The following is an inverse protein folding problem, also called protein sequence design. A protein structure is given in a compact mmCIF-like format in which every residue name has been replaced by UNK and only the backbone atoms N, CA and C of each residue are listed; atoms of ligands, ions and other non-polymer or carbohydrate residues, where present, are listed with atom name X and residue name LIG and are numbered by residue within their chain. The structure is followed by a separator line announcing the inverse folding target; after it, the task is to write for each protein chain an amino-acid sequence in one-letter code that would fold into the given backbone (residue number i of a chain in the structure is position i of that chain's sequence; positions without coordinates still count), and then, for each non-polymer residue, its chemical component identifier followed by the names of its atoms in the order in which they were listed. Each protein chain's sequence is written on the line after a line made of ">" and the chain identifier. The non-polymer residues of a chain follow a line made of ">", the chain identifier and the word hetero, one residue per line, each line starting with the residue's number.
data_IF_947176241642
#
_entry.id   IF_947176241642
#
_cell.length_a   1.000
_cell.length_b   1.000
_cell.length_c   1.000
_cell.angle_alpha   90.00
_cell.angle_beta   90.00
_cell.angle_gamma   90.00
#
_symmetry.space_group_name_H-M   'P 1'
#
loop_
_entity.id
_entity.type
_entity.pdbx_description
1 polymer ?
#
# COMPACT_ATOMS: atom_id res chain seq x y z
N UNK A 1 1.92 -4.68 0.70
CA UNK A 1 2.49 -5.63 -0.31
C UNK A 1 1.42 -5.59 -1.86
N UNK A 2 0.18 -5.10 -1.90
CA UNK A 2 -1.06 -4.71 -2.81
C UNK A 2 -0.44 -3.22 -3.59
N UNK A 3 0.13 -2.11 -2.60
CA UNK A 3 0.54 -0.66 -3.23
C UNK A 3 1.81 -1.05 -4.19
N UNK A 4 2.57 -1.99 -3.77
CA UNK A 4 3.79 -2.56 -4.30
C UNK A 4 3.41 -3.10 -5.46
N UNK A 5 3.14 -4.13 -5.64
CA UNK A 5 2.42 -4.76 -6.72
C UNK A 5 2.13 -4.10 -7.95
N UNK A 6 1.01 -3.24 -7.04
CA UNK A 6 -0.05 -2.40 -8.28
C UNK A 6 0.83 -0.85 -8.72
N UNK A 7 1.92 -0.96 -8.22
CA UNK A 7 3.31 0.15 -8.68
C UNK A 7 4.05 -0.68 -9.99
N UNK A 8 3.95 -1.83 -9.38
CA UNK A 8 5.21 -2.51 -10.12
C UNK A 8 5.22 -3.47 -11.61
N UNK A 9 3.25 -3.58 -11.36
CA UNK A 9 2.90 -4.21 -12.50
C UNK A 9 2.14 -3.63 -13.45
N UNK A 10 1.39 -2.41 -12.89
CA UNK A 10 0.22 -1.56 -13.36
C UNK A 10 0.93 0.19 -13.29
N UNK A 11 1.85 0.53 -12.84
CA UNK A 11 2.07 2.17 -12.92
C UNK A 11 1.63 2.64 -11.78
N UNK A 12 0.74 2.06 -11.15
CA UNK A 12 -0.71 3.30 -10.57
C UNK A 12 -0.14 3.31 -8.80
N UNK A 13 0.02 4.39 -8.40
CA UNK A 13 0.70 4.55 -7.07
C UNK A 13 -0.17 5.06 -6.04
N UNK A 14 -0.94 3.97 -5.53
CA UNK A 14 -1.82 3.73 -3.75
C UNK A 14 -1.11 4.59 -2.91
N UNK A 15 -1.43 5.15 -1.62
CA UNK A 15 -0.85 5.32 -0.45
C UNK A 15 -1.77 4.62 0.41
N UNK A 16 -0.62 3.72 1.10
CA UNK A 16 -1.02 3.04 2.07
C UNK A 16 -1.45 3.59 3.73
N UNK A 17 -2.61 3.71 3.66
CA UNK A 17 -2.89 4.16 5.58
C UNK A 17 -3.05 3.23 6.14
N UNK A 18 -2.51 2.83 6.75
CA UNK A 18 -2.50 1.15 7.87
C UNK A 18 -2.06 1.60 8.69
N UNK A 19 -1.72 -0.01 9.25
CA UNK A 19 -0.84 -0.02 10.66
C UNK A 19 0.53 0.50 9.96
N UNK A 20 1.18 0.16 9.08
CA UNK A 20 2.34 0.88 8.39
C UNK A 20 2.68 1.97 8.59
N UNK A 21 1.88 3.08 7.83
CA UNK A 21 1.81 4.52 8.38
C UNK A 21 1.34 5.16 9.50
N UNK A 22 1.03 4.95 9.78
CA UNK A 22 0.17 4.96 11.67
C UNK A 22 1.30 4.43 12.56
N UNK A 23 2.18 4.00 12.62
CA UNK A 23 3.27 3.83 13.43
C UNK A 23 2.22 2.36 14.49
N UNK A 24 1.95 1.78 13.58
CA UNK A 24 0.59 1.14 15.10
C UNK A 24 1.51 0.57 16.04
N UNK A 25 3.05 -0.42 15.79
CA UNK A 25 3.63 -0.98 16.54
C UNK A 25 4.20 -0.37 17.83
N UNK A 26 4.13 1.11 17.83
CA UNK A 26 3.87 2.27 18.70
C UNK A 26 2.96 2.74 19.38
N UNK A 27 1.92 1.90 18.75
CA UNK A 27 1.10 2.75 19.69
C UNK A 27 0.16 1.57 21.16
N UNK A 28 -0.56 2.37 21.95
CA UNK A 28 -1.11 1.25 22.96
C UNK A 28 -2.44 0.39 22.12
N UNK A 29 -2.97 -0.42 22.66
CA UNK A 29 -3.88 -1.83 22.57
C UNK A 29 -5.03 -0.63 21.86
N UNK A 30 -5.52 -0.16 22.84
CA UNK A 30 -6.74 1.35 22.86
C UNK A 30 -6.40 1.90 21.40
N UNK A 31 -4.91 2.21 20.89
CA UNK A 31 -5.02 3.18 19.87
C UNK A 31 -4.99 2.40 18.55
N UNK A 32 -4.22 1.51 18.60
CA UNK A 32 -4.43 0.34 17.54
C UNK A 32 -5.49 -0.31 17.11
N UNK A 33 -6.82 -0.53 17.56
CA UNK A 33 -8.03 -0.91 17.70
C UNK A 33 -8.85 0.65 16.57
N UNK A 34 -8.24 1.68 16.82
CA UNK A 34 -8.47 2.72 16.09
C UNK A 34 -8.04 2.96 14.71
N UNK A 35 -6.86 2.03 14.24
CA UNK A 35 -6.39 2.03 12.56
C UNK A 35 -7.04 1.46 11.57
N UNK A 36 -7.39 2.18 10.85
CA UNK A 36 -7.97 1.21 9.73
C UNK A 36 -6.61 1.10 9.12
N UNK A 37 -7.29 -0.42 8.23
CA UNK A 37 -6.07 -0.92 7.61
C UNK A 37 -6.48 -0.86 5.34
N UNK A 38 -6.53 0.51 5.44
CA UNK A 38 -6.67 1.23 4.40
C UNK A 38 -5.94 1.30 3.12
N UNK A 39 -6.19 1.91 2.29
CA UNK A 39 -5.12 2.18 0.82
C UNK A 39 -6.35 3.22 0.73
N UNK A 40 -5.80 4.58 -0.23
CA UNK A 40 -6.32 5.34 -0.43
C UNK A 40 -5.61 5.72 -1.81
N UNK A 41 -6.34 5.94 -2.55
CA UNK A 41 -6.79 6.37 -3.98
C UNK A 41 -7.13 8.23 -4.43
N UNK A 42 -6.20 8.72 -4.41
CA UNK A 42 -6.76 10.44 -4.63
C UNK A 42 -6.59 10.27 -5.85
N UNK A 43 -7.85 11.27 -6.29
CA UNK A 43 -7.92 11.54 -8.30
C UNK A 43 -7.56 12.85 -7.94
N UNK A 44 -6.10 13.45 -8.40
CA UNK A 44 -6.61 14.92 -8.89
C UNK A 44 -6.94 15.61 -9.62
N UNK A 45 -7.36 16.75 -9.63
CA UNK A 45 -8.44 17.37 -9.98
C UNK A 45 -7.93 17.55 -11.35
N UNK A 46 -8.88 17.17 -12.62
CA UNK A 46 -8.69 17.77 -13.81
C UNK A 46 -7.31 17.18 -14.58
N UNK A 47 -7.11 15.89 -13.84
CA UNK A 47 -5.81 15.30 -14.75
C UNK A 47 -6.20 13.62 -15.33
N UNK A 48 -7.15 13.29 -14.98
CA UNK A 48 -7.59 11.87 -15.12
C UNK A 48 -9.27 12.10 -15.68
N UNK A 49 -9.16 11.32 -16.87
CA UNK A 49 -10.52 11.12 -17.68
C UNK A 49 -10.70 9.50 -17.64
N UNK A 50 -12.18 9.24 -18.32
CA UNK A 50 -12.47 8.07 -17.56
C UNK A 50 -11.45 6.58 -17.86
N UNK A 51 -10.93 6.29 -18.97
CA UNK A 51 -10.24 5.55 -19.37
C UNK A 51 -9.23 5.49 -18.03
N UNK A 52 -8.74 6.17 -17.67
CA UNK A 52 -7.49 5.98 -16.69
C UNK A 52 -8.12 5.33 -15.30
N UNK A 53 -9.48 5.53 -14.88
CA UNK A 53 -10.36 4.94 -14.15
C UNK A 53 -10.25 3.50 -14.32
N UNK A 54 -11.20 3.20 -15.68
CA UNK A 54 -10.92 1.97 -15.96
C UNK A 54 -9.96 1.36 -16.01
N UNK A 55 -8.91 1.59 -16.42
CA UNK A 55 -7.78 0.96 -16.00
C UNK A 55 -7.09 0.76 -14.94
N UNK A 56 -7.43 1.90 -14.12
CA UNK A 56 -7.41 1.42 -12.29
C UNK A 56 -8.37 0.37 -11.52
N UNK A 57 -9.55 0.40 -12.54
CA UNK A 57 -10.58 -0.82 -12.00
C UNK A 57 -9.87 -2.12 -12.47
N UNK A 58 -9.44 -2.11 -13.72
CA UNK A 58 -8.95 -3.50 -14.40
C UNK A 58 -7.83 -3.81 -13.51
N UNK A 59 -6.82 -2.71 -13.25
CA UNK A 59 -5.57 -3.49 -12.46
C UNK A 59 -5.90 -4.02 -10.95
N UNK A 60 -6.73 -3.16 -10.44
CA UNK A 60 -7.32 -3.45 -9.22
C UNK A 60 -8.19 -4.68 -9.37
N UNK A 61 -8.76 -5.00 -10.34
CA UNK A 61 -9.58 -6.47 -10.18
C UNK A 61 -8.35 -7.72 -10.51
N UNK A 62 -7.81 -7.38 -10.99
CA UNK A 62 -6.62 -8.28 -11.46
C UNK A 62 -6.43 -8.80 -10.19
N UNK A 63 -5.29 -7.87 -9.52
CA UNK A 63 -4.76 -8.07 -8.38
C UNK A 63 -5.58 -8.69 -7.27
N UNK A 64 -6.56 -8.09 -7.27
CA UNK A 64 -7.62 -8.87 -6.30
C UNK A 64 -8.14 -10.49 -6.28
N UNK A 65 -7.99 -10.86 -7.96
CA UNK A 65 -8.34 -12.57 -8.06
C UNK A 65 -6.98 -12.97 -7.98
N UNK A 66 -5.98 -12.54 -7.56
CA UNK A 66 -4.96 -13.30 -7.61
C UNK A 66 -4.28 -12.70 -6.22
N UNK A 67 -4.82 -12.15 -5.28
CA UNK A 67 -4.76 -11.60 -3.97
C UNK A 67 -3.56 -12.60 -2.80
N UNK A 68 -4.00 -14.10 -3.26
CA UNK A 68 -3.39 -14.97 -2.38
C UNK A 68 -1.88 -14.96 -2.63
N UNK A 69 -1.24 -14.41 -4.05
CA UNK A 69 0.16 -14.19 -4.59
C UNK A 69 0.66 -12.96 -3.90
N UNK A 70 0.20 -11.80 -3.40
CA UNK A 70 0.49 -10.45 -3.41
C UNK A 70 1.50 -10.79 -2.21
N UNK A 71 2.83 -10.53 -1.91
CA UNK A 71 3.65 -10.80 -1.03
C UNK A 71 3.68 -9.89 0.20
N UNK A 72 3.88 -10.41 1.39
CA UNK A 72 4.11 -9.85 2.82
C UNK A 72 5.45 -9.02 2.53
N UNK A 73 5.30 -7.80 3.02
CA UNK A 73 5.92 -6.80 3.03
C UNK A 73 7.06 -6.36 4.42
N UNK A 74 7.98 -6.37 4.33
CA UNK A 74 9.02 -5.75 5.82
C UNK A 74 9.90 -4.78 5.50
N UNK A 75 9.79 -3.81 6.54
CA UNK A 75 10.86 -2.56 6.29
C UNK A 75 11.92 -3.16 6.24
N UNK A 76 12.88 -2.74 5.18
CA UNK A 76 14.36 -3.04 5.10
C UNK A 76 15.28 -2.12 5.31
N UNK A 77 14.69 -0.61 5.70
CA UNK A 77 15.29 0.66 6.52
C UNK A 77 14.60 1.10 6.86
N UNK A 78 14.99 1.79 8.70
CA UNK A 78 14.30 3.12 9.08
C UNK A 78 13.03 2.48 9.35
N UNK A 79 12.61 1.69 10.09
CA UNK A 79 11.58 1.06 11.02
C UNK A 79 11.48 2.09 12.02
N UNK A 80 12.47 2.78 12.55
CA UNK A 80 12.20 3.40 14.17
C UNK A 80 12.50 5.29 13.27
N UNK A 81 12.16 5.50 12.15
CA UNK A 81 12.22 6.90 11.80
C UNK A 81 10.75 7.64 12.30
N UNK A 82 10.99 8.84 12.45
CA UNK A 82 8.85 9.37 12.64
C UNK A 82 8.69 9.55 11.41
N UNK A 83 7.77 9.34 11.12
CA UNK A 83 6.58 9.34 10.02
C UNK A 83 7.41 8.17 8.61
N UNK A 84 7.43 6.80 9.75
CA UNK A 84 8.66 6.31 8.65
C UNK A 84 8.12 5.93 7.35
N UNK A 85 6.69 6.38 6.97
CA UNK A 85 6.14 5.93 5.70
C UNK A 85 6.35 7.10 4.53
N UNK A 86 7.37 8.10 4.87
CA UNK A 86 7.72 8.44 3.79
C UNK A 86 8.94 8.59 3.38
N UNK A 87 9.88 7.71 4.46
CA UNK A 87 11.28 7.38 4.27
C UNK A 87 11.63 6.59 4.18
N UNK A 88 11.21 5.83 4.73
CA UNK A 88 11.51 4.16 4.92
C UNK A 88 11.47 3.31 3.47
N UNK A 89 12.55 2.27 3.98
CA UNK A 89 12.95 1.00 2.53
C UNK A 89 11.99 0.09 2.77
N UNK A 90 10.74 -0.81 1.97
CA UNK A 90 10.61 -1.83 1.88
C UNK A 90 11.22 -2.49 1.00
N UNK A 91 10.32 -4.08 1.77
CA UNK A 91 11.17 -5.25 0.86
C UNK A 91 10.00 -6.15 1.07
N UNK A 92 9.08 -6.02 -0.51
CA UNK A 92 8.59 -7.78 -0.75
C UNK A 92 9.04 -8.91 -0.45
N UNK A 93 8.33 -9.58 0.42
CA UNK A 93 8.64 -11.20 0.40
C UNK A 93 8.22 -11.62 -0.28
N UNK A 94 8.44 -12.41 -0.97
CA UNK A 94 8.07 -13.60 -2.39
C UNK A 94 8.28 -14.83 -1.80
N UNK A 95 6.85 -15.44 -1.99
CA UNK A 95 7.28 -16.95 -1.15
C UNK A 95 7.35 -17.40 -2.82
N UNK A 96 9.00 -18.12 -2.45
CA UNK A 96 9.73 -18.87 -3.70
C UNK A 96 10.46 -17.84 -4.69
N UNK A 97 11.59 -17.17 -4.26
CA UNK A 97 12.64 -17.18 -4.62
C UNK A 97 13.80 -18.32 -3.89
#
# INVERSE_FOLDING_TARGET
>A
GFTIELLKHYGIRGCELGPFAFEWDKKTPEQRDNILNLVRFAIPRNVYDSSHIDYAVAAITELYKNRDYIPKVRISRGAELRLRHFQSGLQPDYKNQ
#
